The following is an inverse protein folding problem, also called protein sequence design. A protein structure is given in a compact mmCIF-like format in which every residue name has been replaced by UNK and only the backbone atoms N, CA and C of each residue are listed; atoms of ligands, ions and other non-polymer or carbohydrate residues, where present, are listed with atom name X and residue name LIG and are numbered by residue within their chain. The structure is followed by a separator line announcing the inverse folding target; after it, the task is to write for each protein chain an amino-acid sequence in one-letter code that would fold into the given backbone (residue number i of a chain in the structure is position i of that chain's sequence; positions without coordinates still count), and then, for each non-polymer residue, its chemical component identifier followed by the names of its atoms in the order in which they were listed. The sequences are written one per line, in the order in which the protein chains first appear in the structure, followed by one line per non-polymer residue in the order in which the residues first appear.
data_IF_895429173757
#
_entry.id   IF_895429173757
#
_cell.length_a   1.000
_cell.length_b   1.000
_cell.length_c   1.000
_cell.angle_alpha   90.00
_cell.angle_beta   90.00
_cell.angle_gamma   90.00
#
_symmetry.space_group_name_H-M   'P 1'
#
loop_
_entity.id
_entity.type
_entity.pdbx_description
1 polymer ?
#
# COMPACT_ATOMS: atom_id res chain seq x y z
N UNK A 1 6.96 1.70 29.16
CA UNK A 1 7.63 1.66 27.47
C UNK A 1 7.98 0.86 27.15
N UNK A 2 8.82 -0.34 27.73
CA UNK A 2 9.51 -1.65 27.23
C UNK A 2 8.28 -2.87 27.09
N UNK A 3 7.02 -2.63 27.86
CA UNK A 3 6.21 -4.13 27.36
C UNK A 3 5.15 -3.31 26.14
N UNK A 4 4.75 -2.42 25.89
CA UNK A 4 4.37 -1.94 24.98
C UNK A 4 5.31 -2.23 23.78
N UNK A 5 6.51 -1.72 24.00
CA UNK A 5 7.39 -2.06 22.59
C UNK A 5 7.58 -3.82 22.17
N UNK A 6 7.38 -4.55 23.27
CA UNK A 6 7.06 -6.10 23.46
C UNK A 6 5.84 -6.59 22.37
N UNK A 7 4.85 -5.88 22.93
CA UNK A 7 3.79 -6.08 22.31
C UNK A 7 3.78 -5.93 20.70
N UNK A 8 3.93 -4.67 20.62
CA UNK A 8 4.05 -4.48 19.18
C UNK A 8 4.99 -4.90 18.24
N UNK A 9 6.12 -5.96 18.32
CA UNK A 9 6.71 -6.64 17.95
C UNK A 9 6.16 -8.17 17.76
N UNK A 10 5.47 -8.41 19.09
CA UNK A 10 5.08 -9.35 18.97
C UNK A 10 3.76 -9.80 17.72
N UNK A 11 2.86 -8.58 17.66
CA UNK A 11 2.40 -8.45 16.59
C UNK A 11 2.69 -8.36 15.43
N UNK A 12 3.76 -7.25 15.01
CA UNK A 12 4.66 -7.37 14.00
C UNK A 12 4.90 -8.85 13.49
N UNK A 13 5.38 -9.38 13.99
CA UNK A 13 5.82 -10.80 13.83
C UNK A 13 4.88 -11.67 13.51
N UNK A 14 3.63 -11.86 14.17
CA UNK A 14 2.63 -12.36 14.02
C UNK A 14 2.34 -12.13 12.27
N UNK A 15 1.51 -10.85 12.59
CA UNK A 15 1.39 -10.45 11.09
C UNK A 15 2.29 -10.65 9.97
N UNK A 16 3.40 -10.61 9.79
CA UNK A 16 4.71 -11.17 9.03
C UNK A 16 4.34 -12.64 8.54
N UNK A 17 4.29 -13.57 9.60
CA UNK A 17 4.17 -15.05 9.62
C UNK A 17 2.76 -15.24 8.61
N UNK A 18 1.50 -14.66 9.35
CA UNK A 18 0.08 -15.03 8.51
C UNK A 18 0.57 -13.95 6.84
N UNK A 19 0.45 -13.06 6.52
CA UNK A 19 1.24 -12.91 5.30
C UNK A 19 1.94 -13.54 4.51
N UNK A 20 3.05 -13.86 5.39
CA UNK A 20 3.41 -15.39 4.49
C UNK A 20 3.47 -16.47 4.26
N UNK A 21 2.45 -17.01 5.13
CA UNK A 21 1.61 -18.40 5.08
C UNK A 21 1.21 -18.81 3.22
N UNK A 22 0.63 -17.19 3.09
CA UNK A 22 0.57 -17.58 1.52
C UNK A 22 1.81 -17.06 0.79
N UNK A 23 2.96 -17.63 0.70
CA UNK A 23 4.19 -17.02 0.00
C UNK A 23 4.00 -16.46 -1.62
N UNK A 24 3.02 -17.24 -2.27
CA UNK A 24 2.77 -16.91 -3.71
C UNK A 24 1.49 -15.87 -3.93
N UNK A 25 0.81 -15.61 -2.66
CA UNK A 25 -0.23 -14.80 -3.26
C UNK A 25 0.42 -13.40 -2.71
N UNK A 26 1.53 -13.44 -1.49
CA UNK A 26 2.54 -12.35 -1.42
C UNK A 26 3.26 -11.69 -1.89
N UNK A 27 3.97 -12.41 -3.02
CA UNK A 27 4.59 -12.03 -4.28
C UNK A 27 4.02 -11.72 -5.23
N UNK A 28 2.91 -12.06 -5.89
CA UNK A 28 2.20 -11.92 -6.55
C UNK A 28 1.82 -11.08 -6.36
N UNK A 29 1.08 -10.06 -5.29
CA UNK A 29 -0.03 -9.13 -4.95
C UNK A 29 1.29 -7.93 -5.02
N UNK A 30 2.12 -8.40 -3.89
CA UNK A 30 3.17 -7.48 -3.95
C UNK A 30 3.89 -6.50 -5.54
N UNK A 31 3.90 -7.61 -6.34
CA UNK A 31 4.21 -6.90 -7.77
C UNK A 31 3.86 -6.57 -8.62
N UNK A 32 2.21 -6.79 -8.38
CA UNK A 32 1.04 -6.42 -9.16
C UNK A 32 0.85 -4.87 -8.62
N UNK A 33 1.19 -4.87 -7.72
CA UNK A 33 1.25 -3.43 -6.88
C UNK A 33 2.03 -2.60 -7.33
N UNK A 34 2.96 -3.08 -7.89
CA UNK A 34 3.81 -2.00 -8.86
C UNK A 34 3.92 -1.86 -10.66
N UNK A 35 3.01 -3.02 -10.77
CA UNK A 35 2.39 -2.78 -12.25
C UNK A 35 2.10 -1.36 -12.37
N UNK A 36 1.56 -0.80 -11.81
CA UNK A 36 0.65 1.03 -12.27
C UNK A 36 1.72 2.35 -12.28
N UNK A 37 3.38 1.82 -11.83
CA UNK A 37 4.53 2.76 -11.95
C UNK A 37 4.86 2.52 -13.24
N UNK A 38 4.68 1.06 -13.80
CA UNK A 38 5.24 0.45 -15.37
C UNK A 38 4.37 1.06 -16.24
N UNK A 39 2.67 0.94 -15.96
CA UNK A 39 1.78 1.71 -16.83
C UNK A 39 2.20 3.24 -17.02
N UNK A 40 2.51 3.64 -15.98
CA UNK A 40 2.53 5.25 -15.86
C UNK A 40 4.10 5.42 -16.99
N UNK A 41 4.92 4.83 -16.91
CA UNK A 41 6.27 5.41 -17.40
C UNK A 41 5.86 5.33 -18.65
N UNK A 42 5.39 4.06 -19.38
CA UNK A 42 4.76 3.84 -20.55
C UNK A 42 3.75 4.88 -21.45
N UNK A 43 2.86 5.11 -20.41
CA UNK A 43 1.67 6.45 -20.98
C UNK A 43 2.18 7.06 -21.10
N UNK A 44 3.08 7.71 -19.81
CA UNK A 44 3.93 8.81 -20.09
C UNK A 44 5.16 9.44 -21.39
N UNK A 45 5.46 8.07 -21.33
CA UNK A 45 6.49 7.64 -22.73
C UNK A 45 5.32 7.91 -24.19
N UNK A 46 4.45 7.27 -24.47
CA UNK A 46 3.56 7.74 -25.71
C UNK A 46 3.06 8.87 -25.71
N UNK A 47 2.65 9.82 -24.82
CA UNK A 47 2.52 10.77 -24.63
C UNK A 47 3.39 12.03 -25.25
N UNK A 48 4.89 11.74 -24.80
CA UNK A 48 5.98 12.79 -24.97
C UNK A 48 6.51 12.78 -26.28
N UNK A 49 6.80 11.24 -26.52
CA UNK A 49 6.66 10.58 -28.39
C UNK A 49 5.75 11.11 -28.92
N UNK A 50 4.96 11.14 -28.50
CA UNK A 50 3.10 11.90 -29.83
C UNK A 50 3.42 13.51 -29.80
N UNK A 51 4.30 13.39 -29.06
CA UNK A 51 4.32 15.46 -29.08
C UNK A 51 5.18 16.23 -29.96
N UNK A 52 5.26 17.24 -30.41
CA UNK A 52 6.08 17.54 -31.57
C UNK A 52 7.15 18.60 -30.19
N UNK A 53 6.54 18.85 -28.73
CA UNK A 53 6.84 19.91 -27.99
C UNK A 53 7.82 18.84 -27.35
N UNK A 54 8.90 19.33 -26.64
CA UNK A 54 9.78 18.43 -25.70
C UNK A 54 9.45 19.32 -24.36
N UNK A 55 8.63 20.15 -23.89
CA UNK A 55 7.49 20.39 -23.07
C UNK A 55 6.59 20.19 -23.08
N UNK A 56 5.39 20.07 -22.00
CA UNK A 56 3.90 19.94 -21.80
C UNK A 56 3.66 20.75 -20.91
N UNK A 57 2.93 21.67 -20.67
CA UNK A 57 2.63 23.04 -19.55
C UNK A 57 4.02 22.86 -18.73
N UNK A 58 4.82 23.35 -19.35
CA UNK A 58 6.26 23.25 -18.42
C UNK A 58 6.76 22.25 -18.02
N UNK A 59 6.45 21.11 -17.85
CA UNK A 59 6.83 19.68 -17.84
C UNK A 59 7.67 18.93 -19.03
N UNK A 60 8.41 18.31 -18.41
CA UNK A 60 9.32 17.40 -19.31
C UNK A 60 9.11 16.04 -18.66
N UNK A 61 9.89 14.69 -20.04
CA UNK A 61 9.13 14.07 -19.92
C UNK A 61 9.96 13.35 -18.57
N UNK A 62 10.95 13.47 -18.02
CA UNK A 62 11.75 13.63 -16.95
C UNK A 62 11.33 14.06 -15.96
N UNK A 63 10.84 15.37 -15.98
CA UNK A 63 9.96 16.06 -14.42
C UNK A 63 8.21 15.26 -14.44
N UNK A 64 8.04 15.28 -15.31
CA UNK A 64 6.86 14.06 -15.28
C UNK A 64 7.03 12.79 -14.58
N UNK A 65 7.99 11.89 -14.78
CA UNK A 65 8.09 10.87 -14.69
C UNK A 65 8.34 10.73 -12.84
N UNK A 66 8.96 11.66 -12.95
CA UNK A 66 10.21 12.14 -11.06
C UNK A 66 8.55 12.31 -10.25
N UNK A 67 7.75 13.12 -10.69
CA UNK A 67 6.86 13.41 -9.84
C UNK A 67 5.79 12.81 -9.49
N UNK A 68 5.52 11.81 -10.33
CA UNK A 68 4.84 10.36 -10.35
C UNK A 68 5.50 9.44 -9.39
N UNK A 69 6.81 9.45 -9.37
CA UNK A 69 7.27 8.52 -8.55
C UNK A 69 7.30 8.57 -7.18
N UNK A 70 7.30 10.19 -6.79
CA UNK A 70 6.98 10.25 -5.74
C UNK A 70 5.89 10.49 -5.38
N UNK A 71 4.33 11.13 -5.59
CA UNK A 71 3.51 10.89 -5.71
C UNK A 71 3.48 8.94 -4.99
N UNK A 72 4.11 7.98 -6.13
CA UNK A 72 3.87 6.49 -5.71
C UNK A 72 4.11 6.71 -4.33
N UNK A 73 5.48 6.74 -4.11
CA UNK A 73 6.02 7.01 -2.56
C UNK A 73 5.02 7.55 -1.45
N UNK A 74 4.17 8.31 -1.79
CA UNK A 74 3.01 9.42 -0.92
C UNK A 74 2.04 8.47 -1.10
N UNK A 75 1.71 7.46 -1.86
CA UNK A 75 0.91 6.64 -1.62
C UNK A 75 0.92 5.26 -0.92
N UNK A 76 2.36 4.69 -1.12
CA UNK A 76 2.97 3.55 -0.13
C UNK A 76 2.59 3.77 0.82
N UNK A 77 2.88 4.81 1.76
CA UNK A 77 2.84 5.39 3.32
C UNK A 77 1.20 5.80 3.55
N UNK A 78 0.36 6.38 2.40
CA UNK A 78 -1.11 7.24 3.05
C UNK A 78 -2.06 6.42 2.61
N UNK A 79 -2.21 5.19 1.70
CA UNK A 79 -2.66 4.40 1.61
C UNK A 79 -2.67 3.35 2.98
N UNK A 80 -3.92 2.79 3.72
CA UNK A 80 -4.06 2.37 4.25
C UNK A 80 -5.10 0.98 3.56
N UNK A 81 -4.80 0.47 2.15
CA UNK A 81 -5.62 -0.12 1.47
C UNK A 81 -5.85 -1.67 2.38
N UNK A 82 -7.47 -1.51 2.79
CA UNK A 82 -7.95 -2.75 2.90
C UNK A 82 -8.12 -3.18 4.95
N UNK A 83 -7.92 -1.74 5.68
CA UNK A 83 -8.10 -1.27 6.67
C UNK A 83 -9.78 -1.41 7.17
N UNK A 84 -10.64 -0.62 6.31
CA UNK A 84 -11.72 -0.56 6.28
C UNK A 84 -12.61 -1.87 5.82
N UNK A 85 -11.85 -2.16 4.72
CA UNK A 85 -12.69 -3.91 4.31
C UNK A 85 -12.26 -4.68 5.31
N UNK A 86 -10.88 -4.97 5.90
CA UNK A 86 -10.41 -6.03 7.22
C UNK A 86 -11.83 -5.79 8.29
N UNK A 87 -12.27 -4.69 8.50
CA UNK A 87 -12.91 -4.00 9.65
C UNK A 87 -14.41 -4.54 9.53
N UNK A 88 -14.92 -4.06 8.15
CA UNK A 88 -16.51 -4.53 7.42
C UNK A 88 -16.38 -6.25 7.25
N UNK A 89 -14.80 -6.91 7.44
CA UNK A 89 -15.21 -8.14 7.51
C UNK A 89 -15.07 -8.73 8.68
N UNK A 90 -14.47 -8.32 9.27
CA UNK A 90 -14.33 -8.54 11.05
C UNK A 90 -15.90 -8.10 11.93
N UNK A 91 -16.39 -7.25 11.18
CA UNK A 91 -18.04 -6.55 11.83
C UNK A 91 -19.01 -7.82 10.83
N UNK A 92 -18.70 -8.41 9.76
CA UNK A 92 -19.78 -9.42 9.26
C UNK A 92 -19.56 -10.91 9.70
N UNK A 93 -18.32 -11.04 9.83
CA UNK A 93 -18.09 -12.45 10.54
C UNK A 93 -17.94 -12.53 11.63
N UNK A 94 -18.43 -11.44 12.69
CA UNK A 94 -18.66 -11.44 14.08
C UNK A 94 -17.13 -11.62 15.07
N UNK A 95 -15.80 -11.79 14.49
CA UNK A 95 -14.85 -11.46 14.74
C UNK A 95 -14.21 -9.98 15.67
N UNK A 96 -14.89 -9.10 15.41
CA UNK A 96 -14.69 -7.86 16.35
C UNK A 96 -15.10 -7.85 17.50
N UNK A 97 -16.26 -8.77 18.09
CA UNK A 97 -16.32 -9.34 19.24
C UNK A 97 -14.96 -9.14 20.42
N UNK A 98 -14.06 -9.73 19.86
CA UNK A 98 -12.47 -9.81 21.00
C UNK A 98 -12.61 -8.34 21.32
N UNK A 99 -12.54 -7.39 20.50
CA UNK A 99 -12.52 -6.07 20.77
C UNK A 99 -13.31 -5.63 21.13
N UNK A 100 -14.55 -5.82 21.76
CA UNK A 100 -15.26 -5.27 22.65
C UNK A 100 -15.70 -5.40 24.29
N UNK A 101 -15.04 -6.93 24.63
CA UNK A 101 -15.51 -7.98 25.49
C UNK A 101 -14.24 -7.80 25.77
N UNK A 102 -13.02 -7.80 25.42
CA UNK A 102 -11.48 -8.09 26.19
C UNK A 102 -10.99 -6.77 26.07
N UNK A 103 -9.86 -6.86 27.03
CA UNK A 103 -9.47 -4.88 27.40
C UNK A 103 -7.94 -5.13 26.48
N UNK A 104 -8.68 -5.07 25.03
CA UNK A 104 -7.75 -4.91 23.69
C UNK A 104 -7.94 -4.18 22.33
N UNK A 105 -7.63 -3.09 22.44
CA UNK A 105 -8.18 -1.74 21.39
C UNK A 105 -7.77 -2.60 19.42
N UNK A 106 -9.08 -2.27 18.85
CA UNK A 106 -8.46 -2.54 17.72
C UNK A 106 -7.81 -1.54 16.90
N UNK A 107 -7.34 -0.46 17.18
CA UNK A 107 -6.92 0.39 16.47
C UNK A 107 -5.31 0.39 17.07
N UNK A 108 -4.81 -0.04 18.09
CA UNK A 108 -3.78 0.73 18.82
C UNK A 108 -4.70 1.53 20.50
#
# INVERSE_FOLDING_TARGET
MIDSLRVHWVILRTCIEERLVYRGDFAFATLVRFLPIVTQIFLWGAIFGSSSQTSLNGYTYASMVSYYLLVMVGRAFSSMPGLASGIARDVRDGTVKKYLTQPIDMLG
#
